data_IF_611486417135
#
_entry.id   IF_611486417135
#
_cell.length_a   1.000
_cell.length_b   1.000
_cell.length_c   1.000
_cell.angle_alpha   90.00
_cell.angle_beta   90.00
_cell.angle_gamma   90.00
#
_symmetry.space_group_name_H-M   'P 1'
#
loop_
_entity.id
_entity.type
_entity.pdbx_description
1 polymer ?
#
# COMPACT_ATOMS: atom_id res chain seq x y z
N UNK A 1 -20.53 -4.98 -25.79
CA UNK A 1 -19.12 -3.94 -25.75
C UNK A 1 -18.80 -4.21 -24.36
N UNK A 2 -17.98 -5.23 -23.73
CA UNK A 2 -17.84 -5.54 -22.02
C UNK A 2 -16.25 -4.26 -21.99
N UNK A 3 -16.62 -3.32 -21.05
CA UNK A 3 -14.98 -2.59 -20.44
C UNK A 3 -15.00 -3.20 -19.31
N UNK A 4 -13.76 -3.88 -19.37
CA UNK A 4 -13.70 -4.39 -18.50
C UNK A 4 -12.37 -3.94 -18.21
N UNK A 5 -12.40 -2.63 -17.51
CA UNK A 5 -10.92 -1.78 -16.91
C UNK A 5 -10.02 -2.52 -16.35
N UNK A 6 -9.54 -3.50 -17.25
CA UNK A 6 -8.12 -3.53 -16.66
C UNK A 6 -7.46 -2.76 -16.52
N UNK A 7 -7.22 -1.65 -15.94
CA UNK A 7 -6.38 -0.22 -15.76
C UNK A 7 -5.24 -0.83 -14.91
N UNK A 8 -3.97 -0.90 -15.77
CA UNK A 8 -2.61 -1.31 -15.31
C UNK A 8 -2.57 -1.32 -13.91
N UNK A 9 -2.34 -2.68 -13.15
CA UNK A 9 -1.95 -2.33 -11.66
C UNK A 9 -0.14 -2.54 -11.45
N UNK A 10 0.27 -1.26 -12.05
CA UNK A 10 1.59 -0.33 -11.58
C UNK A 10 1.64 -0.51 -10.76
N UNK A 11 3.09 -1.46 -10.27
CA UNK A 11 3.17 -1.88 -8.56
C UNK A 11 4.22 -0.55 -8.69
N UNK A 12 4.50 0.18 -7.44
CA UNK A 12 5.69 0.92 -7.14
C UNK A 12 6.42 0.22 -6.17
N UNK A 13 7.49 0.38 -6.47
CA UNK A 13 8.55 0.15 -5.30
C UNK A 13 8.70 0.98 -4.43
N UNK A 14 8.50 1.04 -3.17
CA UNK A 14 8.78 1.45 -1.74
C UNK A 14 9.73 1.22 -0.99
N UNK A 15 10.65 2.23 -0.51
CA UNK A 15 11.42 2.13 0.37
C UNK A 15 11.22 2.49 1.67
N UNK A 16 11.51 2.13 2.66
CA UNK A 16 10.96 2.93 4.28
C UNK A 16 12.52 2.88 5.07
N UNK A 17 12.89 3.95 5.39
CA UNK A 17 13.83 4.78 6.00
C UNK A 17 14.03 5.18 7.15
N UNK A 18 14.88 4.70 7.84
CA UNK A 18 15.36 5.62 9.45
C UNK A 18 15.51 7.19 8.57
N UNK A 19 15.49 8.11 9.86
CA UNK A 19 15.50 9.54 9.73
C UNK A 19 17.33 9.53 9.23
N UNK A 20 17.50 8.56 9.78
CA UNK A 20 19.76 8.69 9.15
C UNK A 20 19.87 8.22 7.95
N UNK A 21 18.48 7.85 7.11
CA UNK A 21 18.80 6.78 6.00
C UNK A 21 19.12 5.19 5.57
N UNK A 22 18.79 4.60 7.08
CA UNK A 22 19.64 3.38 6.72
C UNK A 22 18.01 2.65 6.25
N UNK A 23 18.30 1.82 5.59
CA UNK A 23 17.16 1.02 4.90
C UNK A 23 16.31 0.02 5.57
N UNK A 24 14.76 0.57 6.24
CA UNK A 24 14.21 -0.73 7.34
C UNK A 24 13.51 -1.28 6.42
N UNK A 25 12.96 -1.30 5.40
CA UNK A 25 11.94 -2.33 4.53
C UNK A 25 11.77 -1.94 2.93
N UNK A 26 12.10 -2.82 2.35
CA UNK A 26 11.35 -2.77 0.96
C UNK A 26 10.08 -3.99 0.31
N UNK A 27 9.24 -3.37 -0.28
CA UNK A 27 8.09 -3.99 -0.99
C UNK A 27 7.53 -3.36 -2.26
N UNK A 28 6.81 -4.00 -2.76
CA UNK A 28 6.04 -3.37 -4.28
C UNK A 28 4.73 -2.92 -3.29
N UNK A 29 4.28 -2.00 -3.80
CA UNK A 29 3.02 -1.56 -3.33
C UNK A 29 1.87 -1.05 -4.68
N UNK A 30 0.87 -1.43 -4.99
CA UNK A 30 -0.28 -0.97 -6.30
C UNK A 30 -0.46 0.81 -6.11
N UNK A 31 -0.11 1.27 -7.26
CA UNK A 31 -0.49 2.65 -7.19
C UNK A 31 -1.90 2.77 -6.67
N UNK A 32 -2.72 2.02 -7.22
CA UNK A 32 -4.66 1.96 -6.93
C UNK A 32 -4.51 2.45 -5.73
N UNK A 33 -3.53 1.79 -4.24
CA UNK A 33 -3.84 1.78 -2.99
C UNK A 33 -3.18 2.96 -2.52
N UNK A 34 -3.27 4.39 -2.44
CA UNK A 34 -2.39 5.50 -1.54
C UNK A 34 -2.42 5.31 -0.45
N UNK A 35 -0.95 5.16 0.04
CA UNK A 35 -0.66 5.21 1.71
C UNK A 35 -0.93 6.06 2.24
N UNK A 36 -2.00 6.56 3.08
CA UNK A 36 -2.11 7.93 3.69
C UNK A 36 -1.18 7.96 5.10
N UNK A 37 -0.65 7.10 6.03
CA UNK A 37 -0.10 7.10 7.22
C UNK A 37 0.92 5.98 7.39
N UNK A 38 1.95 5.63 7.66
CA UNK A 38 2.85 5.06 8.31
C UNK A 38 2.74 4.83 9.58
N UNK A 39 2.58 3.85 10.36
CA UNK A 39 2.92 3.83 11.78
C UNK A 39 3.61 3.12 12.81
N UNK A 40 4.73 2.56 13.43
CA UNK A 40 5.00 1.41 13.98
C UNK A 40 5.45 0.51 11.88
N UNK A 41 4.53 -0.79 12.98
CA UNK A 41 4.51 -1.93 11.58
C UNK A 41 3.61 -2.08 11.08
N UNK A 42 3.12 -0.99 10.49
CA UNK A 42 1.51 -0.61 10.05
C UNK A 42 1.60 0.38 8.91
N UNK A 43 0.97 -0.41 7.84
CA UNK A 43 0.48 0.71 6.54
C UNK A 43 -0.74 1.07 6.50
N UNK A 44 -1.31 2.15 6.66
CA UNK A 44 -3.13 2.66 6.52
C UNK A 44 -3.15 2.94 4.98
N UNK A 45 -3.96 2.48 4.44
CA UNK A 45 -4.75 2.45 3.40
C UNK A 45 -5.98 3.50 3.15
N UNK A 46 -6.86 4.20 2.90
CA UNK A 46 -7.71 4.41 2.97
C UNK A 46 -8.54 3.70 1.39
N UNK A 47 -9.31 2.78 1.25
CA UNK A 47 -10.07 2.07 0.22
C UNK A 47 -11.45 2.24 0.33
N UNK A 48 -11.73 2.18 -1.37
CA UNK A 48 -13.40 2.01 -1.55
C UNK A 48 -13.85 0.68 -1.89
N UNK A 49 -14.84 -0.01 -1.11
CA UNK A 49 -15.60 -0.94 -1.20
C UNK A 49 -16.72 -0.80 -2.92
N UNK A 50 -15.89 -1.08 -3.84
CA UNK A 50 -16.81 -0.74 -4.81
C UNK A 50 -18.42 -1.21 -5.09
N UNK A 51 -18.56 -2.32 -4.29
CA UNK A 51 -19.96 -2.85 -4.26
C UNK A 51 -20.79 -2.15 -3.82
N UNK A 52 -20.32 -1.20 -2.83
CA UNK A 52 -21.43 -0.27 -1.71
C UNK A 52 -21.28 1.27 -1.64
N UNK A 53 -19.93 1.42 -2.01
CA UNK A 53 -19.02 3.03 -2.65
C UNK A 53 -18.80 3.04 -1.21
N UNK A 54 -18.91 2.66 -0.25
CA UNK A 54 -18.58 2.85 1.23
C UNK A 54 -16.85 2.91 1.14
N UNK A 55 -16.40 3.97 1.95
CA UNK A 55 -14.74 4.19 2.27
C UNK A 55 -14.80 3.40 3.80
N UNK A 56 -13.37 2.82 3.44
CA UNK A 56 -12.78 2.45 4.85
C UNK A 56 -11.59 2.03 4.99
N UNK A 57 -11.02 2.40 6.29
CA UNK A 57 -9.35 2.79 6.22
C UNK A 57 -8.95 1.05 6.78
N UNK A 58 -7.78 0.61 5.71
CA UNK A 58 -7.49 -0.62 5.86
C UNK A 58 -6.09 -0.41 6.52
N UNK A 59 -5.55 -1.13 7.35
CA UNK A 59 -4.36 -1.20 7.96
C UNK A 59 -3.72 -2.71 7.35
N UNK A 60 -2.44 -3.09 6.87
CA UNK A 60 -1.25 -3.67 6.56
C UNK A 60 -0.39 -3.65 7.35
N UNK A 61 -0.21 -4.98 7.97
CA UNK A 61 1.49 -4.85 8.80
C UNK A 61 2.52 -5.68 7.75
N UNK A 62 3.16 -4.73 8.50
CA UNK A 62 4.65 -5.48 7.41
C UNK A 62 5.44 -6.48 8.41
N UNK A 63 5.71 -7.34 8.07
CA UNK A 63 6.85 -7.81 8.85
C UNK A 63 8.52 -7.85 7.57
N UNK A 64 9.44 -7.92 8.68
CA UNK A 64 10.91 -8.09 8.29
C UNK A 64 10.71 -9.37 8.30
N UNK A 65 11.53 -9.82 7.19
CA UNK A 65 11.97 -10.99 7.60
C UNK A 65 13.50 -10.88 7.72
N UNK A 66 14.53 -11.64 8.68
CA UNK A 66 14.99 -11.23 8.89
C UNK A 66 16.22 -12.50 7.89
N UNK A 67 17.21 -11.74 7.37
CA UNK A 67 17.90 -12.23 6.39
C UNK A 67 19.07 -13.36 7.01
#
# INVERSE_FOLDING_TARGET
MNFSSQRGSSLSIWWVLKPTGELIARFNWPRSKPIQLMKGDYIYTRETQEEIGQQQIVKYRFVMEEA
#
